data_IF_318446105334
#
_entry.id   IF_318446105334
#
_cell.length_a   1.000
_cell.length_b   1.000
_cell.length_c   1.000
_cell.angle_alpha   90.00
_cell.angle_beta   90.00
_cell.angle_gamma   90.00
#
_symmetry.space_group_name_H-M   'P 1'
#
loop_
_entity.id
_entity.type
_entity.pdbx_description
1 polymer ?
#
# COMPACT_ATOMS: atom_id res chain seq x y z
N UNK A 1 31.33 -6.48 24.72
CA UNK A 1 29.92 -6.71 25.29
C UNK A 1 29.44 -4.93 24.99
N UNK A 2 28.90 -4.75 23.51
CA UNK A 2 28.45 -3.49 23.49
C UNK A 2 26.97 -3.20 23.79
N UNK A 3 26.62 -3.10 24.74
CA UNK A 3 25.09 -2.72 24.89
C UNK A 3 24.38 -1.54 23.88
N UNK A 4 23.79 -1.76 23.17
CA UNK A 4 22.62 -1.51 22.07
C UNK A 4 21.39 -0.81 22.83
N UNK A 5 21.59 0.59 23.24
CA UNK A 5 19.84 1.02 24.04
C UNK A 5 18.78 0.86 22.66
N UNK A 6 17.93 0.02 23.10
CA UNK A 6 16.63 0.66 21.71
C UNK A 6 16.57 1.78 21.48
N UNK A 7 16.45 2.82 20.63
CA UNK A 7 16.21 3.78 20.92
C UNK A 7 14.28 3.78 20.05
N UNK A 8 13.51 4.96 21.17
CA UNK A 8 12.12 4.89 20.63
C UNK A 8 11.22 4.65 18.96
N UNK A 9 10.78 3.57 18.98
CA UNK A 9 10.09 4.30 17.19
C UNK A 9 9.03 5.69 18.40
N UNK A 10 9.24 6.18 17.39
CA UNK A 10 8.27 7.21 16.79
C UNK A 10 6.79 6.68 17.15
N UNK A 11 5.72 6.60 18.64
CA UNK A 11 4.58 6.05 18.59
C UNK A 11 3.56 7.63 18.23
N UNK A 12 2.86 7.80 17.84
CA UNK A 12 1.51 8.97 17.48
C UNK A 12 0.62 8.37 18.63
N UNK A 13 0.29 8.85 19.50
CA UNK A 13 -0.57 9.05 20.30
C UNK A 13 -2.13 9.03 19.86
N UNK A 14 -3.00 8.14 19.58
CA UNK A 14 -4.61 7.95 19.52
C UNK A 14 -5.18 8.75 20.37
N UNK A 15 -4.95 9.92 20.60
CA UNK A 15 -6.34 10.90 20.97
C UNK A 15 -7.54 10.79 20.30
N UNK A 16 -8.33 9.54 21.28
CA UNK A 16 -9.95 9.74 20.78
C UNK A 16 -10.33 11.06 21.04
N UNK A 17 -10.43 11.97 20.06
CA UNK A 17 -11.47 13.03 20.26
C UNK A 17 -12.68 13.08 19.85
N UNK A 18 -13.76 12.93 20.26
CA UNK A 18 -15.30 13.08 20.04
C UNK A 18 -15.40 14.39 20.08
N UNK A 19 -15.89 15.47 18.98
CA UNK A 19 -16.61 16.17 18.67
C UNK A 19 -17.58 16.26 17.81
N UNK A 20 -18.74 16.13 17.75
CA UNK A 20 -19.61 16.60 16.79
C UNK A 20 -19.86 18.31 16.98
N UNK A 21 -20.04 18.52 15.19
CA UNK A 21 -20.68 19.92 15.15
C UNK A 21 -21.24 19.84 13.93
N UNK A 22 -22.45 19.73 14.22
CA UNK A 22 -23.55 19.87 12.80
C UNK A 22 -23.14 21.50 12.51
N UNK A 23 -23.14 21.63 11.54
CA UNK A 23 -23.29 23.16 11.11
C UNK A 23 -23.43 23.14 9.45
N UNK A 24 -25.05 23.34 9.24
CA UNK A 24 -26.08 23.39 7.87
C UNK A 24 -25.46 24.47 7.32
N UNK A 25 -24.31 24.47 5.82
CA UNK A 25 -24.12 25.39 5.22
C UNK A 25 -24.04 25.38 3.78
N UNK A 26 -25.25 25.27 2.78
CA UNK A 26 -25.03 25.25 1.51
C UNK A 26 -23.98 25.98 0.91
N UNK A 27 -22.62 25.38 0.46
CA UNK A 27 -22.08 25.77 -0.26
C UNK A 27 -22.44 25.87 -1.88
N UNK A 28 -22.32 26.54 -2.42
CA UNK A 28 -22.52 26.37 -3.81
C UNK A 28 -20.96 25.23 -4.47
N UNK A 29 -21.23 24.37 -4.45
CA UNK A 29 -20.15 24.04 -5.33
C UNK A 29 -19.23 24.66 -6.69
N UNK A 30 -17.94 25.28 -6.46
CA UNK A 30 -17.32 25.76 -7.22
C UNK A 30 -17.03 24.76 -8.57
N UNK A 31 -17.66 25.41 -9.98
CA UNK A 31 -17.45 24.86 -10.82
C UNK A 31 -15.72 24.40 -11.17
N UNK A 32 -16.03 23.51 -11.91
CA UNK A 32 -14.66 22.32 -12.04
C UNK A 32 -13.74 23.69 -12.80
N UNK A 33 -12.56 23.56 -12.61
CA UNK A 33 -11.26 24.37 -13.04
C UNK A 33 -11.10 23.87 -14.27
N UNK A 34 -11.33 24.33 -15.60
CA UNK A 34 -11.04 23.92 -16.79
C UNK A 34 -9.41 23.65 -16.89
N UNK A 35 -9.03 22.58 -17.10
CA UNK A 35 -7.13 22.18 -16.74
C UNK A 35 -7.29 22.54 -18.56
N UNK A 36 -5.89 22.81 -18.48
CA UNK A 36 -5.84 23.25 -19.75
C UNK A 36 -4.76 21.92 -20.59
N UNK A 37 -5.46 21.72 -22.11
CA UNK A 37 -4.86 20.48 -22.73
C UNK A 37 -3.32 20.22 -22.51
N UNK A 38 -2.65 20.95 -22.27
CA UNK A 38 -1.49 20.87 -22.01
C UNK A 38 -0.74 20.68 -20.75
N UNK A 39 -1.49 21.00 -19.68
CA UNK A 39 -1.29 20.57 -18.67
C UNK A 39 -2.11 18.95 -18.22
N UNK A 40 -2.92 18.90 -18.83
CA UNK A 40 -3.41 17.25 -18.98
C UNK A 40 -2.33 16.26 -19.63
N UNK A 41 -1.89 16.93 -21.03
CA UNK A 41 -0.93 15.93 -21.62
C UNK A 41 0.59 16.02 -20.65
N UNK A 42 0.78 17.04 -19.82
CA UNK A 42 1.80 17.01 -18.92
C UNK A 42 1.70 15.94 -18.00
N UNK A 43 0.28 15.96 -17.44
CA UNK A 43 -0.36 15.15 -15.95
C UNK A 43 -0.23 13.40 -16.46
N UNK A 44 -0.77 13.02 -17.85
CA UNK A 44 -0.75 12.10 -18.67
C UNK A 44 0.44 11.13 -19.21
N UNK A 45 1.39 12.02 -19.03
CA UNK A 45 3.07 11.88 -19.68
C UNK A 45 3.39 10.88 -18.03
N UNK A 46 3.46 12.01 -16.52
CA UNK A 46 3.48 11.42 -15.50
C UNK A 46 3.11 10.61 -15.56
N UNK A 47 1.91 9.88 -15.31
CA UNK A 47 1.14 9.07 -15.16
C UNK A 47 1.83 7.64 -15.70
N UNK A 48 2.27 7.39 -16.54
CA UNK A 48 2.52 6.82 -17.42
C UNK A 48 4.09 6.51 -17.46
N UNK A 49 4.91 7.16 -16.94
CA UNK A 49 6.26 7.29 -16.09
C UNK A 49 6.02 6.65 -14.68
N UNK A 50 5.21 7.22 -14.18
CA UNK A 50 5.21 6.53 -12.81
C UNK A 50 4.26 5.24 -12.82
N UNK A 51 3.57 5.19 -13.72
CA UNK A 51 3.37 3.56 -13.68
C UNK A 51 4.15 2.78 -14.06
N UNK A 52 5.24 2.79 -15.33
CA UNK A 52 6.54 1.93 -15.89
C UNK A 52 7.09 2.11 -14.53
N UNK A 53 7.66 3.02 -13.66
CA UNK A 53 8.37 2.60 -12.87
C UNK A 53 7.73 2.05 -11.45
N UNK A 54 6.60 1.93 -11.52
CA UNK A 54 5.78 0.88 -10.75
C UNK A 54 6.13 -0.48 -11.09
N UNK A 55 5.99 -0.83 -12.22
CA UNK A 55 6.01 -1.81 -12.69
C UNK A 55 7.39 -2.67 -12.66
N UNK A 56 8.43 -1.67 -12.77
CA UNK A 56 10.11 -1.90 -12.42
C UNK A 56 10.63 -1.91 -11.24
N UNK A 57 9.86 -1.77 -10.24
CA UNK A 57 9.98 -2.01 -8.95
C UNK A 57 9.15 -3.00 -8.65
N UNK A 58 7.83 -3.57 -8.64
CA UNK A 58 7.54 -4.86 -8.62
C UNK A 58 8.42 -5.62 -9.19
N UNK A 59 8.43 -5.68 -9.98
CA UNK A 59 9.57 -6.87 -11.41
C UNK A 59 11.02 -7.19 -10.34
N UNK A 60 11.82 -6.28 -10.01
CA UNK A 60 12.73 -6.05 -10.16
C UNK A 60 13.96 -5.68 -8.99
N UNK A 61 12.94 -4.21 -7.96
CA UNK A 61 12.73 -3.67 -7.03
C UNK A 61 13.63 -2.51 -7.72
N UNK A 62 14.27 -1.35 -5.91
CA UNK A 62 14.55 -0.17 -6.47
C UNK A 62 15.97 -0.69 -6.73
N UNK A 63 16.79 -1.37 -6.40
CA UNK A 63 18.36 -1.47 -6.67
C UNK A 63 18.44 -1.98 -7.92
N UNK A 64 17.64 -3.07 -8.60
CA UNK A 64 17.89 -3.35 -10.00
C UNK A 64 16.78 -2.42 -11.25
N UNK A 65 16.24 -1.38 -10.58
CA UNK A 65 15.37 -0.83 -11.72
C UNK A 65 16.13 0.55 -12.21
N UNK A 66 16.16 0.80 -13.35
CA UNK A 66 16.83 2.02 -13.77
C UNK A 66 16.19 3.03 -14.12
N UNK A 67 16.51 4.29 -14.74
CA UNK A 67 15.77 5.24 -15.43
C UNK A 67 15.71 5.06 -16.69
N UNK A 68 17.08 4.32 -16.90
CA UNK A 68 16.78 4.57 -18.79
C UNK A 68 15.89 3.37 -18.87
N UNK A 69 15.86 2.05 -18.30
CA UNK A 69 14.43 1.37 -18.81
C UNK A 69 13.49 2.08 -18.62
N UNK A 70 12.89 2.93 -17.25
CA UNK A 70 11.78 3.54 -17.32
C UNK A 70 11.44 4.32 -18.37
N UNK A 71 12.55 4.84 -18.98
CA UNK A 71 12.62 5.57 -20.40
C UNK A 71 12.09 5.22 -21.75
N UNK A 72 12.94 4.00 -21.64
CA UNK A 72 12.49 2.80 -22.88
C UNK A 72 11.49 2.75 -22.42
N UNK A 73 11.03 2.09 -21.63
CA UNK A 73 9.66 1.28 -21.36
C UNK A 73 8.15 2.35 -21.81
N UNK A 74 8.67 3.91 -21.26
CA UNK A 74 7.50 4.82 -22.31
C UNK A 74 8.12 5.60 -23.39
N UNK A 75 8.90 5.16 -24.10
CA UNK A 75 9.24 5.74 -24.98
C UNK A 75 9.69 6.70 -25.12
N UNK A 76 10.58 7.40 -24.55
CA UNK A 76 11.06 8.67 -23.90
C UNK A 76 12.41 9.02 -23.94
N UNK A 77 13.04 10.09 -24.26
CA UNK A 77 14.53 10.31 -24.33
C UNK A 77 14.54 10.50 -22.22
N UNK A 78 15.68 9.78 -21.77
CA UNK A 78 16.33 9.91 -20.83
C UNK A 78 16.42 11.36 -19.90
N UNK A 79 16.40 12.56 -20.68
CA UNK A 79 16.87 13.62 -20.16
C UNK A 79 15.18 14.07 -20.47
N UNK A 80 13.81 13.27 -20.98
CA UNK A 80 12.20 14.03 -20.72
C UNK A 80 11.91 13.71 -19.28
N UNK A 81 12.50 12.34 -18.70
CA UNK A 81 12.11 11.74 -18.07
C UNK A 81 12.70 13.03 -16.49
N UNK A 82 13.56 13.32 -16.38
CA UNK A 82 14.30 14.29 -15.49
C UNK A 82 14.08 15.42 -15.48
N UNK A 83 12.99 16.20 -16.58
CA UNK A 83 12.28 17.32 -16.26
C UNK A 83 11.23 17.37 -14.99
N UNK A 84 10.54 16.18 -15.01
CA UNK A 84 9.56 15.54 -14.10
C UNK A 84 9.99 15.02 -12.91
N UNK A 85 10.60 13.99 -13.17
CA UNK A 85 11.49 13.12 -11.98
C UNK A 85 13.02 13.96 -11.66
N UNK A 86 13.60 14.92 -10.29
CA UNK A 86 14.91 14.53 -10.44
C UNK A 86 15.98 13.96 -10.08
N UNK A 87 15.32 12.87 -9.46
CA UNK A 87 15.76 11.49 -8.93
C UNK A 87 15.58 10.26 -9.44
N UNK A 88 16.13 9.18 -8.85
CA UNK A 88 15.60 7.69 -9.27
C UNK A 88 14.82 7.53 -7.78
N UNK A 89 14.71 7.73 -6.74
CA UNK A 89 14.45 7.32 -5.62
C UNK A 89 13.25 8.47 -5.79
N UNK A 90 13.18 9.85 -6.34
CA UNK A 90 12.16 11.15 -6.07
C UNK A 90 10.65 10.16 -7.04
N UNK A 91 11.23 9.33 -8.34
CA UNK A 91 10.20 8.20 -9.07
C UNK A 91 9.75 7.32 -8.13
N UNK A 92 10.54 7.04 -7.51
CA UNK A 92 10.85 5.35 -6.99
C UNK A 92 9.08 5.96 -6.09
N UNK A 93 9.44 7.10 -5.23
CA UNK A 93 8.92 7.54 -4.07
C UNK A 93 7.47 8.04 -4.66
N UNK A 94 7.46 8.58 -5.84
CA UNK A 94 5.98 8.62 -6.72
C UNK A 94 5.03 7.47 -7.14
N UNK A 95 5.89 6.45 -7.42
CA UNK A 95 5.36 5.18 -7.54
C UNK A 95 4.62 4.48 -6.39
N UNK A 96 5.34 4.63 -4.99
CA UNK A 96 5.15 4.31 -4.05
C UNK A 96 3.57 4.66 -3.68
N UNK A 97 3.75 6.33 -3.65
CA UNK A 97 2.42 6.84 -3.20
C UNK A 97 1.81 6.27 -4.14
N UNK A 98 1.42 6.97 -5.88
CA UNK A 98 0.67 6.43 -6.30
C UNK A 98 -0.58 4.78 -5.72
N UNK A 99 0.87 3.79 -5.12
CA UNK A 99 0.19 2.43 -4.64
C UNK A 99 -1.03 2.97 -3.51
N UNK A 100 -0.62 3.81 -2.90
CA UNK A 100 -0.86 4.34 -1.26
C UNK A 100 -2.16 4.89 -2.02
N UNK A 101 -2.18 5.44 -3.05
CA UNK A 101 -3.57 6.36 -3.90
C UNK A 101 -4.37 4.86 -4.31
N UNK A 102 -4.07 4.20 -5.09
CA UNK A 102 -4.68 3.25 -5.68
C UNK A 102 -5.72 2.22 -4.12
N UNK A 103 -4.68 2.02 -2.80
CA UNK A 103 -5.08 1.31 -2.00
C UNK A 103 -6.23 1.60 -1.57
N UNK A 104 -6.05 3.11 -1.03
CA UNK A 104 -7.09 4.41 -0.75
C UNK A 104 -8.46 4.07 -1.53
N UNK A 105 -8.28 4.20 -2.68
CA UNK A 105 -9.49 4.28 -3.72
C UNK A 105 -10.17 2.67 -3.78
N UNK A 106 -9.32 1.61 -3.33
CA UNK A 106 -10.41 0.10 -3.35
C UNK A 106 -10.56 0.65 -1.69
N UNK A 107 -9.98 0.37 -0.54
CA UNK A 107 -10.59 0.56 0.85
C UNK A 107 -12.02 1.28 0.73
N UNK A 108 -11.91 2.63 -0.01
CA UNK A 108 -13.27 3.59 -0.01
C UNK A 108 -14.35 2.63 -0.74
N UNK A 109 -13.83 1.89 -1.70
CA UNK A 109 -14.86 1.51 -3.03
C UNK A 109 -15.41 0.08 -2.13
N UNK A 110 -14.89 -0.44 -0.80
CA UNK A 110 -16.01 -1.63 -0.13
C UNK A 110 -16.94 -0.92 0.28
N UNK A 111 -17.99 -2.12 0.16
CA UNK A 111 -19.38 -1.98 0.99
C UNK A 111 -19.41 -1.76 2.29
N UNK A 112 -20.17 -0.59 2.74
CA UNK A 112 -20.46 0.08 3.90
C UNK A 112 -21.52 -1.63 4.61
N UNK A 113 -21.42 -1.81 5.43
CA UNK A 113 -21.89 -2.91 6.55
C UNK A 113 -21.60 -4.70 6.48
N UNK A 114 -20.20 -5.37 5.77
CA UNK A 114 -19.66 -6.32 6.02
C UNK A 114 -19.08 -5.85 7.17
N UNK A 115 -18.96 -7.10 8.01
CA UNK A 115 -18.12 -7.37 8.73
C UNK A 115 -16.82 -6.92 9.10
N UNK A 116 -16.61 -6.28 10.10
CA UNK A 116 -15.09 -5.50 9.90
C UNK A 116 -13.69 -6.66 9.70
N UNK A 117 -13.91 -8.29 9.80
CA UNK A 117 -13.08 -8.69 9.53
C UNK A 117 -12.99 -9.49 8.19
N UNK A 118 -14.30 -8.88 7.18
CA UNK A 118 -14.91 -9.55 6.39
C UNK A 118 -14.32 -8.56 4.86
N UNK A 119 -14.33 -6.74 5.72
CA UNK A 119 -13.51 -5.97 5.40
C UNK A 119 -11.78 -5.99 4.69
N UNK A 120 -11.31 -6.79 6.07
CA UNK A 120 -9.82 -6.87 6.18
C UNK A 120 -9.03 -7.78 5.87
N UNK A 121 -10.09 -9.19 5.11
CA UNK A 121 -9.86 -10.07 4.05
C UNK A 121 -9.93 -9.26 3.08
N UNK A 122 -10.32 -8.51 2.70
CA UNK A 122 -10.74 -8.15 1.16
C UNK A 122 -9.61 -7.08 0.94
N UNK A 123 -9.40 -6.33 2.24
CA UNK A 123 -7.50 -5.31 2.17
C UNK A 123 -6.65 -6.25 1.59
N UNK A 124 -6.64 -7.24 2.18
CA UNK A 124 -5.59 -8.84 2.41
C UNK A 124 -5.61 -9.11 0.60
N UNK A 125 -7.22 -9.19 0.25
CA UNK A 125 -7.01 -10.42 -1.04
C UNK A 125 -6.35 -9.18 -2.37
N UNK A 126 -6.83 -7.85 -1.57
CA UNK A 126 -6.19 -6.81 -3.09
C UNK A 126 -4.85 -6.94 -2.83
N UNK A 127 -4.33 -6.81 -1.94
CA UNK A 127 -3.01 -6.91 -1.85
C UNK A 127 -2.11 -7.78 -2.39
N UNK A 128 -2.88 -9.03 -2.18
CA UNK A 128 -2.23 -10.37 -2.91
C UNK A 128 -2.71 -10.53 -4.43
N UNK A 129 -3.73 -9.92 -4.88
CA UNK A 129 -4.09 -9.60 -6.07
C UNK A 129 -2.92 -8.77 -7.03
N UNK A 130 -2.69 -7.73 -6.45
CA UNK A 130 -2.05 -6.88 -6.77
C UNK A 130 -0.13 -7.19 -6.76
N UNK A 131 -0.17 -8.00 -6.19
CA UNK A 131 1.43 -8.56 -5.85
C UNK A 131 1.50 -9.43 -6.88
N UNK A 132 0.34 -10.51 -7.26
CA UNK A 132 0.36 -11.39 -8.19
C UNK A 132 0.59 -10.97 -9.59
N UNK A 133 -0.18 -9.82 -9.83
CA UNK A 133 -0.42 -9.41 -11.52
C UNK A 133 1.60 -8.44 -11.54
N UNK A 134 2.16 -8.25 -10.31
CA UNK A 134 3.24 -7.62 -10.49
C UNK A 134 3.18 -5.93 -10.32
N UNK A 135 1.79 -5.88 -9.95
CA UNK A 135 1.89 -3.98 -9.41
C UNK A 135 1.73 -3.95 -7.96
N UNK A 136 2.33 -4.37 -7.42
CA UNK A 136 2.81 -4.31 -5.93
C UNK A 136 4.43 -3.94 -5.48
N UNK A 137 4.82 -3.00 -5.65
CA UNK A 137 6.01 -2.97 -5.30
C UNK A 137 6.59 -2.97 -4.16
N UNK A 138 8.07 -4.11 -4.05
CA UNK A 138 8.81 -4.42 -2.82
C UNK A 138 9.06 -3.71 -1.67
N UNK A 139 8.72 -3.55 -0.40
CA UNK A 139 9.42 -2.49 0.71
C UNK A 139 10.68 -2.35 0.66
N UNK A 140 11.41 -1.16 0.19
CA UNK A 140 12.99 -1.22 0.37
C UNK A 140 13.77 -1.49 1.47
N UNK A 141 15.06 -2.30 1.41
CA UNK A 141 15.74 -2.61 2.30
C UNK A 141 15.80 -1.60 2.94
N UNK A 142 15.90 -2.27 4.85
CA UNK A 142 16.66 -1.36 5.66
C UNK A 142 17.48 -0.15 5.37
N UNK A 143 18.55 -0.60 4.29
CA UNK A 143 19.76 0.35 4.06
C UNK A 143 19.56 1.21 2.63
N UNK A 144 18.68 0.92 2.06
CA UNK A 144 17.99 1.65 0.56
C UNK A 144 17.66 2.98 0.87
N UNK A 145 18.54 3.98 0.03
CA UNK A 145 18.50 5.32 -0.28
C UNK A 145 16.99 5.72 -0.69
N UNK A 146 16.08 4.56 -1.06
CA UNK A 146 14.92 4.62 -1.11
C UNK A 146 13.54 5.06 0.16
N UNK A 147 14.18 4.57 1.22
CA UNK A 147 13.68 4.33 2.18
C UNK A 147 13.88 5.94 2.89
N UNK A 148 15.12 6.32 2.97
CA UNK A 148 15.13 7.62 3.61
C UNK A 148 14.34 8.85 2.98
N UNK A 149 14.05 8.59 1.63
CA UNK A 149 13.26 9.67 0.64
C UNK A 149 12.11 9.14 0.74
N UNK A 150 11.49 8.05 0.80
CA UNK A 150 9.83 8.08 1.54
C UNK A 150 9.79 8.66 2.94
N UNK A 151 10.34 8.27 3.77
CA UNK A 151 10.60 8.98 5.79
C UNK A 151 10.64 10.53 5.50
N UNK A 152 10.75 11.37 4.48
CA UNK A 152 11.04 12.09 4.38
C UNK A 152 9.95 12.77 3.36
N UNK A 153 9.23 11.96 2.18
CA UNK A 153 8.07 12.31 1.39
C UNK A 153 6.87 12.31 2.14
N UNK A 154 6.09 13.59 2.55
CA UNK A 154 4.91 13.79 3.36
C UNK A 154 4.09 13.38 2.78
N UNK A 155 3.87 13.21 1.15
CA UNK A 155 2.62 12.67 0.67
C UNK A 155 2.53 10.99 0.73
N UNK A 156 3.50 10.23 0.64
CA UNK A 156 3.60 8.91 0.90
C UNK A 156 3.07 8.76 2.69
N UNK A 157 3.98 9.24 3.66
CA UNK A 157 3.44 9.33 4.94
C UNK A 157 2.22 9.93 5.07
N UNK A 158 1.59 10.99 4.46
CA UNK A 158 0.22 10.85 4.52
C UNK A 158 -0.81 9.96 4.16
N UNK A 159 -0.12 9.24 3.30
CA UNK A 159 -1.51 8.54 2.57
C UNK A 159 -1.42 7.03 3.22
N UNK A 160 0.41 6.86 3.82
CA UNK A 160 0.67 5.41 4.59
C UNK A 160 0.11 5.49 6.30
N UNK A 161 -0.83 6.83 6.71
CA UNK A 161 -1.02 6.89 7.50
C UNK A 161 -3.16 6.81 7.46
N UNK A 162 -3.18 7.24 6.08
CA UNK A 162 -4.48 7.45 5.83
C UNK A 162 -5.16 5.43 6.03
N UNK A 163 -4.18 5.09 5.30
CA UNK A 163 -4.41 3.37 4.99
C UNK A 163 -4.37 2.60 6.49
N UNK A 164 -3.31 2.98 7.06
CA UNK A 164 -3.31 2.43 8.72
C UNK A 164 -4.17 2.81 9.36
N UNK A 165 -4.83 3.95 9.39
CA UNK A 165 -6.25 4.85 10.22
C UNK A 165 -7.07 3.79 9.81
N UNK A 166 -7.44 4.02 8.27
CA UNK A 166 -8.85 2.76 8.38
C UNK A 166 -8.50 1.64 8.34
N UNK A 167 -7.21 0.68 8.25
CA UNK A 167 -7.19 -0.36 8.78
C UNK A 167 -7.01 -0.62 10.39
N UNK A 168 -6.69 0.09 10.90
CA UNK A 168 -6.64 0.27 12.43
C UNK A 168 -8.27 -0.01 12.83
N UNK A 169 -9.13 0.96 12.41
CA UNK A 169 -10.70 1.51 12.63
C UNK A 169 -11.21 -0.04 12.74
N UNK A 170 -11.08 -0.67 11.21
CA UNK A 170 -11.52 -1.95 11.23
C UNK A 170 -10.81 -3.70 12.44
N UNK A 171 -9.77 -3.56 12.23
CA UNK A 171 -8.68 -4.31 13.44
C UNK A 171 -9.34 -3.94 14.85
N UNK A 172 -9.87 -2.89 15.28
CA UNK A 172 -10.33 -2.71 16.64
C UNK A 172 -12.03 -3.31 16.75
N UNK A 173 -12.65 -2.88 15.65
CA UNK A 173 -14.45 -3.39 15.49
C UNK A 173 -14.15 -4.82 15.49
N UNK A 174 -13.20 -5.20 14.79
CA UNK A 174 -13.24 -6.69 14.57
C UNK A 174 -12.66 -7.64 16.43
N UNK A 175 -12.11 -6.86 16.96
CA UNK A 175 -11.41 -6.83 18.54
C UNK A 175 -12.59 -7.20 18.85
N UNK A 176 -13.36 -6.15 18.65
CA UNK A 176 -14.78 -5.48 19.41
C UNK A 176 -15.61 -6.70 19.31
N UNK A 177 -16.41 -6.87 18.20
CA UNK A 177 -16.97 -8.13 17.49
C UNK A 177 -16.29 -9.74 18.23
N UNK A 178 -15.13 -9.86 18.59
CA UNK A 178 -14.87 -10.84 18.63
C UNK A 178 -14.42 -11.85 17.24
N UNK A 179 -13.78 -11.25 16.53
CA UNK A 179 -13.52 -11.68 14.93
C UNK A 179 -11.65 -12.38 15.33
N UNK A 180 -11.36 -11.23 16.12
CA UNK A 180 -9.93 -10.93 16.21
C UNK A 180 -9.60 -11.17 17.43
N UNK A 181 -8.81 -11.90 18.18
CA UNK A 181 -8.21 -11.94 19.44
C UNK A 181 -8.28 -10.25 19.88
N UNK A 182 -9.43 -9.93 20.82
CA UNK A 182 -8.90 -8.67 21.81
C UNK A 182 -7.42 -8.76 22.69
N UNK A 183 -7.05 -9.33 22.83
CA UNK A 183 -5.61 -9.36 23.79
C UNK A 183 -4.74 -8.81 22.86
N UNK A 184 -4.72 -9.27 21.56
CA UNK A 184 -3.55 -9.08 20.92
C UNK A 184 -3.44 -7.29 20.59
N UNK A 185 -1.97 -7.05 20.79
CA UNK A 185 -2.04 -5.59 20.02
C UNK A 185 -2.22 -4.98 18.63
N UNK A 186 -2.90 -3.77 18.42
CA UNK A 186 -3.62 -3.95 17.12
C UNK A 186 -3.00 -3.43 16.10
N UNK A 187 -1.20 -3.06 16.86
CA UNK A 187 0.10 -2.53 15.65
C UNK A 187 0.32 -4.16 15.39
N UNK A 188 0.43 -5.16 16.08
CA UNK A 188 0.72 -6.22 15.61
C UNK A 188 -0.05 -7.11 14.16
N UNK A 189 -1.42 -7.01 14.70
CA UNK A 189 -2.37 -6.93 14.19
C UNK A 189 -1.91 -6.45 12.74
N UNK A 190 -2.04 -5.13 12.27
CA UNK A 190 -1.87 -4.02 11.22
C UNK A 190 -0.29 -4.80 10.80
N UNK A 191 0.56 -4.98 11.34
CA UNK A 191 1.94 -5.12 10.32
C UNK A 191 2.20 -6.44 10.21
N UNK A 192 0.74 -7.32 10.95
CA UNK A 192 0.57 -9.06 10.20
C UNK A 192 0.20 -9.03 8.77
N UNK A 193 -0.31 -7.76 8.71
CA UNK A 193 -1.59 -7.58 7.58
C UNK A 193 -0.29 -7.03 6.61
N UNK A 194 0.12 -5.84 7.10
CA UNK A 194 1.18 -5.12 5.34
C UNK A 194 2.07 -6.34 5.54
N UNK A 195 2.73 -7.38 6.18
CA UNK A 195 3.55 -8.23 5.80
C UNK A 195 3.10 -9.10 4.31
N UNK A 196 1.80 -8.98 4.05
CA UNK A 196 1.01 -10.03 3.07
C UNK A 196 1.51 -9.30 1.66
N UNK A 197 1.59 -7.64 2.01
CA UNK A 197 2.38 -6.98 0.65
C UNK A 197 3.69 -7.49 -0.26
N UNK A 198 4.41 -8.01 1.18
CA UNK A 198 5.63 -8.51 0.80
C UNK A 198 6.17 -9.67 0.90
N UNK A 199 4.96 -10.48 0.96
CA UNK A 199 5.20 -12.02 1.06
C UNK A 199 6.01 -12.65 -0.04
N UNK A 200 6.93 -13.44 -0.08
CA UNK A 200 7.38 -14.17 -0.95
C UNK A 200 6.96 -15.25 -1.41
N UNK A 201 5.51 -16.11 -0.19
CA UNK A 201 5.33 -17.14 -0.64
C UNK A 201 4.43 -17.60 -1.96
N UNK A 202 3.24 -16.27 -2.19
CA UNK A 202 2.65 -16.15 -3.09
C UNK A 202 3.49 -16.28 -4.94
N UNK A 203 4.80 -15.33 -4.80
CA UNK A 203 5.21 -16.20 -5.76
C UNK A 203 6.07 -17.22 -5.82
N UNK A 204 6.67 -17.72 -5.24
CA UNK A 204 6.97 -19.49 -5.07
C UNK A 204 5.70 -20.25 -5.36
N UNK A 205 4.76 -20.13 -4.97
CA UNK A 205 3.42 -20.77 -5.54
C UNK A 205 3.35 -20.86 -6.76
N UNK A 206 3.17 -19.58 -6.97
CA UNK A 206 3.14 -18.95 -8.88
C UNK A 206 3.84 -20.11 -9.34
N UNK A 207 5.35 -19.83 -9.26
CA UNK A 207 6.29 -20.42 -9.81
C UNK A 207 6.51 -21.52 -10.25
N UNK A 208 5.64 -22.40 -8.88
CA UNK A 208 5.46 -23.90 -8.95
C UNK A 208 5.11 -24.15 -10.25
N UNK A 209 3.72 -23.46 -10.62
CA UNK A 209 3.21 -24.07 -11.63
C UNK A 209 1.89 -25.07 -11.18
N UNK A 210 1.66 -25.04 -9.91
CA UNK A 210 0.72 -26.30 -9.29
C UNK A 210 -0.60 -25.68 -8.92
N UNK A 211 -0.68 -24.24 -8.59
CA UNK A 211 -1.82 -23.21 -8.25
C UNK A 211 -2.12 -22.37 -8.91
N UNK A 212 -3.83 -21.98 -9.37
CA UNK A 212 -3.82 -21.20 -9.79
C UNK A 212 -3.23 -19.44 -9.00
N UNK A 213 -3.48 -18.35 -9.66
CA UNK A 213 -3.38 -16.97 -8.84
C UNK A 213 -4.72 -17.35 -7.70
N UNK A 214 -6.02 -17.38 -7.89
CA UNK A 214 -6.86 -17.75 -7.14
C UNK A 214 -6.78 -18.69 -5.82
N UNK A 215 -6.52 -19.46 -6.05
CA UNK A 215 -6.16 -20.70 -5.38
C UNK A 215 -5.20 -20.30 -4.47
N UNK A 216 -3.77 -19.70 -5.05
CA UNK A 216 -2.68 -18.75 -3.74
C UNK A 216 -3.41 -18.53 -3.09
N UNK A 217 -4.48 -17.18 -3.31
CA UNK A 217 -4.73 -16.56 -2.93
C UNK A 217 -5.48 -16.81 -1.55
N UNK A 218 -6.27 -17.64 -1.52
CA UNK A 218 -7.11 -18.19 -0.86
C UNK A 218 -6.00 -19.22 0.02
N UNK A 219 -5.33 -19.67 0.19
CA UNK A 219 -4.31 -20.28 0.67
C UNK A 219 -3.58 -19.57 1.82
N UNK A 220 -3.20 -18.35 0.62
CA UNK A 220 -2.53 -17.02 1.77
C UNK A 220 -3.82 -16.24 3.27
N UNK A 221 -5.06 -16.21 2.24
CA UNK A 221 -5.85 -15.76 3.40
C UNK A 221 -6.31 -16.61 4.19
N UNK A 222 -6.10 -17.90 4.13
CA UNK A 222 -6.49 -19.37 5.24
C UNK A 222 -5.40 -19.16 6.08
N UNK A 223 -4.25 -19.43 5.83
CA UNK A 223 -3.06 -18.80 6.87
C UNK A 223 -2.98 -17.82 7.31
N UNK A 224 -3.28 -16.53 7.00
CA UNK A 224 -3.02 -15.06 7.62
C UNK A 224 -4.39 -15.37 8.68
N UNK A 225 -5.74 -15.77 8.28
CA UNK A 225 -6.66 -15.35 9.51
C UNK A 225 -7.36 -17.07 10.25
N UNK A 226 -6.60 -17.72 9.93
CA UNK A 226 -7.02 -19.20 10.67
C UNK A 226 -6.11 -19.74 11.01
N UNK A 227 -4.31 -19.31 10.91
CA UNK A 227 -3.53 -19.61 11.56
C UNK A 227 -2.95 -20.88 10.63
N UNK A 228 -2.22 -22.09 10.90
CA UNK A 228 -1.57 -23.22 10.52
C UNK A 228 -2.25 -24.32 11.32
N UNK A 229 -2.99 -24.06 12.19
CA UNK A 229 -3.52 -25.58 12.68
C UNK A 229 -4.66 -26.04 12.13
N UNK A 230 -4.56 -27.56 12.19
CA UNK A 230 -5.87 -28.23 11.57
C UNK A 230 -6.82 -27.86 12.03
N UNK A 231 -7.94 -27.50 11.09
CA UNK A 231 -9.17 -27.09 11.60
C UNK A 231 -9.79 -28.59 12.09
N UNK A 232 -10.54 -28.56 13.53
CA UNK A 232 -11.16 -29.30 13.81
C UNK A 232 -12.13 -30.11 12.80
N UNK A 233 -12.04 -31.18 12.72
CA UNK A 233 -13.75 -31.50 11.20
C UNK A 233 -15.02 -31.52 12.33
N UNK A 234 -15.90 -30.88 11.19
CA UNK A 234 -16.93 -30.62 11.54
C UNK A 234 -17.78 -31.30 11.77
#
# INVERSE_FOLDING_TARGET
MIKLAPRPLLHPRIAVAHSAAVVSGAASRPAPLKISFKAQMLEAREDAIVQAANRLLAEKGFDLMTVDQVAADVGIAKASLYKHFSSKEALAAAAMVRVLGVALNYLASLPAGPRPIDQLKSAVRWMLQAQLAGEMPSLPSQNSTLRATLLGNKSYLDGLMEVSDQIGTWIGEAQQDGSIDPDLPPELVLYTLYARACDPVPGFLKASGKHSDEAIIDLVLGTCFGGLNARPPG
#
